data_IF_014307718728
#
_entry.id   IF_014307718728
#
_cell.length_a   1.000
_cell.length_b   1.000
_cell.length_c   1.000
_cell.angle_alpha   90.00
_cell.angle_beta   90.00
_cell.angle_gamma   90.00
#
_symmetry.space_group_name_H-M   'P 1'
#
loop_
_entity.id
_entity.type
_entity.pdbx_description
1 polymer ?
#
# COMPACT_ATOMS: atom_id res chain seq x y z
N UNK A 1 -5.67 43.34 18.59
CA UNK A 1 -5.39 44.96 18.54
C UNK A 1 -3.83 44.72 18.02
N UNK A 2 -4.07 45.46 17.09
CA UNK A 2 -2.85 45.69 16.01
C UNK A 2 -1.39 46.18 16.91
N UNK A 3 -0.87 44.80 17.20
CA UNK A 3 0.58 45.02 17.77
C UNK A 3 1.53 45.77 16.84
N UNK A 4 1.77 46.88 16.82
CA UNK A 4 2.16 47.38 15.14
C UNK A 4 4.00 46.86 15.04
N UNK A 5 4.20 45.37 15.17
CA UNK A 5 5.28 44.47 15.01
C UNK A 5 5.20 43.53 14.14
N UNK A 6 5.78 43.40 13.01
CA UNK A 6 5.86 42.51 12.53
C UNK A 6 7.03 41.16 12.91
N UNK A 7 6.40 40.26 13.38
CA UNK A 7 7.25 39.11 13.82
C UNK A 7 8.17 38.75 13.11
N UNK A 8 8.01 38.10 12.08
CA UNK A 8 9.00 37.53 10.86
C UNK A 8 10.17 38.60 10.39
N UNK A 9 9.46 39.88 10.01
CA UNK A 9 10.29 40.93 9.77
C UNK A 9 11.45 40.96 11.27
N UNK A 10 11.09 41.02 12.31
CA UNK A 10 11.86 41.24 13.33
C UNK A 10 12.96 40.03 13.94
N UNK A 11 11.88 39.11 13.72
CA UNK A 11 13.06 37.39 13.53
C UNK A 11 14.16 37.48 12.53
N UNK A 12 13.66 37.97 11.31
CA UNK A 12 14.80 37.89 10.06
C UNK A 12 16.01 39.32 10.80
N UNK A 13 15.70 40.11 11.00
CA UNK A 13 16.00 41.86 11.51
C UNK A 13 17.69 41.04 12.47
N UNK A 14 16.65 40.35 13.72
CA UNK A 14 17.86 39.82 14.46
C UNK A 14 18.35 38.82 14.67
N UNK A 15 18.26 38.13 13.06
CA UNK A 15 18.90 36.62 12.72
C UNK A 15 18.46 35.87 14.30
N UNK A 16 17.32 35.17 14.46
CA UNK A 16 17.36 34.74 15.65
C UNK A 16 17.23 33.21 14.98
N UNK A 17 17.72 32.09 15.52
CA UNK A 17 17.30 30.65 15.02
C UNK A 17 16.40 30.06 16.13
N UNK A 18 16.10 28.89 16.35
CA UNK A 18 14.51 28.67 16.75
C UNK A 18 14.61 28.72 18.02
N UNK A 19 15.94 28.56 18.74
CA UNK A 19 15.93 28.95 19.90
C UNK A 19 15.74 30.40 20.36
N UNK A 20 16.07 31.33 20.03
CA UNK A 20 16.08 32.60 20.36
C UNK A 20 14.54 32.75 19.75
N UNK A 21 14.13 32.39 19.11
CA UNK A 21 12.78 32.59 18.48
C UNK A 21 11.77 32.00 19.60
N UNK A 22 12.39 31.02 20.12
CA UNK A 22 11.20 30.31 21.51
C UNK A 22 11.31 31.19 22.71
N UNK A 23 12.55 31.58 22.72
CA UNK A 23 12.90 32.42 24.05
C UNK A 23 11.86 33.89 23.79
N UNK A 24 12.55 34.26 22.19
CA UNK A 24 11.35 35.99 22.31
C UNK A 24 10.17 35.67 22.84
N UNK A 25 9.19 34.51 22.13
CA UNK A 25 8.33 34.27 22.30
C UNK A 25 7.56 33.80 23.95
N UNK A 26 8.48 33.55 24.50
CA UNK A 26 8.14 33.60 25.96
C UNK A 26 8.60 34.42 26.54
N UNK A 27 9.27 35.24 26.43
CA UNK A 27 9.53 36.75 27.04
C UNK A 27 8.12 37.79 26.61
N UNK A 28 7.80 37.60 25.28
CA UNK A 28 6.44 38.33 25.22
C UNK A 28 5.52 37.74 26.02
N UNK A 29 5.16 36.05 25.89
CA UNK A 29 4.07 36.00 26.92
C UNK A 29 4.11 36.30 28.34
N UNK A 30 5.71 36.10 29.22
CA UNK A 30 5.49 36.79 30.24
C UNK A 30 5.63 37.71 31.01
N UNK A 31 6.51 38.82 30.20
CA UNK A 31 6.78 40.01 30.55
C UNK A 31 5.35 40.86 29.47
N UNK A 32 4.43 40.56 28.89
CA UNK A 32 3.37 41.05 28.26
C UNK A 32 3.67 42.60 27.77
N UNK A 33 5.22 42.70 27.24
CA UNK A 33 5.61 44.03 26.72
C UNK A 33 4.94 44.92 25.65
N UNK A 34 4.91 45.74 25.53
CA UNK A 34 4.38 46.67 24.00
C UNK A 34 5.23 46.52 22.79
N UNK A 35 4.77 46.63 21.90
CA UNK A 35 5.44 46.12 20.73
C UNK A 35 6.05 47.37 20.59
N UNK A 36 6.07 48.63 21.41
CA UNK A 36 7.34 49.75 21.28
C UNK A 36 8.52 49.17 21.95
N UNK A 37 7.80 48.93 23.59
CA UNK A 37 8.93 48.33 24.15
C UNK A 37 10.09 47.18 23.52
N UNK A 38 9.68 46.14 22.82
CA UNK A 38 10.08 45.12 21.97
C UNK A 38 10.89 45.83 21.19
N UNK A 39 10.15 46.98 20.33
CA UNK A 39 11.66 47.62 19.28
C UNK A 39 12.51 47.79 19.53
N UNK A 40 12.16 48.65 20.75
CA UNK A 40 13.63 49.36 21.54
C UNK A 40 14.83 49.11 22.10
N UNK A 41 14.00 47.35 22.06
CA UNK A 41 15.39 46.74 22.96
C UNK A 41 16.84 46.69 22.31
N UNK A 42 17.94 46.59 23.25
CA UNK A 42 19.14 47.01 22.27
C UNK A 42 19.82 45.32 21.62
N UNK A 43 20.58 45.81 20.59
CA UNK A 43 20.80 44.42 19.48
C UNK A 43 22.12 43.98 20.43
N UNK A 44 22.66 44.46 21.28
CA UNK A 44 23.64 43.72 22.03
C UNK A 44 23.32 42.88 23.29
N UNK A 45 22.62 43.24 23.77
CA UNK A 45 21.87 42.08 25.32
C UNK A 45 20.40 41.92 24.80
N UNK A 46 19.92 41.49 24.17
CA UNK A 46 18.44 40.88 24.16
C UNK A 46 17.53 40.27 25.58
N UNK A 47 16.92 40.98 25.84
CA UNK A 47 16.20 40.68 27.27
C UNK A 47 15.81 39.35 27.26
N UNK A 48 15.84 38.49 26.36
CA UNK A 48 15.35 36.89 26.10
C UNK A 48 16.52 36.26 26.08
N UNK A 49 17.64 36.95 26.25
CA UNK A 49 18.77 35.82 26.44
C UNK A 49 18.93 34.83 27.31
N UNK A 50 18.09 34.88 28.24
CA UNK A 50 18.16 33.91 29.54
C UNK A 50 17.17 32.73 29.23
N UNK A 51 17.66 31.47 29.95
CA UNK A 51 17.65 30.11 30.00
C UNK A 51 16.31 30.16 30.42
N UNK A 52 15.77 31.10 31.38
CA UNK A 52 14.62 31.03 32.01
C UNK A 52 13.44 30.75 30.63
N UNK A 53 13.33 31.58 29.57
CA UNK A 53 12.59 31.40 27.95
C UNK A 53 12.32 30.09 27.29
N UNK A 54 13.76 29.21 28.22
CA UNK A 54 13.07 27.68 27.37
C UNK A 54 12.08 26.97 27.86
N UNK A 55 11.62 27.72 28.87
CA UNK A 55 10.79 27.17 29.47
C UNK A 55 8.96 27.41 29.21
N UNK A 56 7.90 26.85 28.12
CA UNK A 56 7.03 27.28 27.60
C UNK A 56 6.33 28.02 28.85
N UNK A 57 5.94 29.13 28.44
CA UNK A 57 4.80 29.95 29.51
C UNK A 57 3.25 29.43 29.13
N UNK A 58 3.31 28.89 28.54
CA UNK A 58 1.90 27.99 27.84
C UNK A 58 2.30 26.61 27.33
N UNK A 59 1.96 25.12 27.89
CA UNK A 59 1.84 23.83 27.53
C UNK A 59 1.51 23.49 26.05
N UNK A 60 0.54 24.32 25.68
CA UNK A 60 0.42 24.08 24.28
C UNK A 60 0.52 25.40 23.28
N UNK A 61 1.53 26.00 23.23
CA UNK A 61 1.58 27.54 22.72
C UNK A 61 2.11 27.54 21.10
N UNK A 62 1.13 27.63 19.94
CA UNK A 62 0.96 27.06 18.87
C UNK A 62 2.23 28.01 18.04
N UNK A 63 2.68 29.25 18.47
CA UNK A 63 3.70 30.03 18.30
C UNK A 63 5.18 29.48 18.37
N UNK A 64 4.63 28.34 19.36
CA UNK A 64 6.33 27.68 20.07
C UNK A 64 6.84 26.47 18.53
N UNK A 65 5.65 26.53 18.12
CA UNK A 65 5.47 24.92 16.84
C UNK A 65 5.53 25.11 15.46
N UNK A 66 6.28 26.66 15.44
CA UNK A 66 6.72 27.75 14.10
C UNK A 66 8.42 27.29 14.04
N UNK A 67 8.30 26.62 12.63
CA UNK A 67 9.61 26.35 11.98
C UNK A 67 10.17 27.82 11.38
N UNK A 68 11.10 27.92 12.18
CA UNK A 68 11.53 29.63 11.65
C UNK A 68 12.38 29.73 10.41
N UNK A 69 12.44 28.96 9.84
CA UNK A 69 12.98 28.75 7.97
C UNK A 69 11.78 29.10 7.49
N UNK A 70 10.90 28.95 7.42
CA UNK A 70 9.51 28.65 6.94
C UNK A 70 8.90 29.91 7.20
N UNK A 71 8.90 30.42 8.49
CA UNK A 71 8.40 32.27 9.06
C UNK A 71 8.99 32.95 8.07
N UNK A 72 10.21 32.54 7.89
CA UNK A 72 10.76 33.35 6.92
C UNK A 72 11.06 33.24 5.34
N UNK A 73 10.42 32.37 4.83
CA UNK A 73 9.93 32.05 3.67
C UNK A 73 8.87 32.52 3.38
N UNK A 74 7.79 32.38 4.01
CA UNK A 74 6.40 33.03 3.68
C UNK A 74 6.63 34.48 3.76
N UNK A 75 7.87 35.44 4.68
CA UNK A 75 7.88 36.53 4.50
C UNK A 75 8.50 36.94 3.32
N UNK A 76 9.45 36.23 2.61
CA UNK A 76 9.99 36.40 1.16
C UNK A 76 9.12 36.40 0.26
N UNK A 77 8.18 35.72 0.10
CA UNK A 77 7.03 36.26 -1.00
C UNK A 77 6.30 37.61 -1.30
N UNK A 78 6.60 38.31 -0.21
CA UNK A 78 6.25 39.62 0.00
C UNK A 78 6.95 40.32 -0.40
N UNK A 79 8.46 40.59 -0.21
CA UNK A 79 9.50 41.47 -0.54
C UNK A 79 9.88 41.29 -1.67
N UNK A 80 10.12 40.12 -2.30
CA UNK A 80 10.52 40.43 -3.88
C UNK A 80 9.37 40.54 -4.77
N UNK A 81 8.63 40.85 -4.37
CA UNK A 81 7.26 41.56 -5.36
C UNK A 81 7.78 43.46 -5.78
N UNK A 82 8.92 43.78 -4.57
CA UNK A 82 9.27 45.05 -4.98
C UNK A 82 10.23 45.24 -5.43
N UNK A 83 11.21 44.43 -6.12
CA UNK A 83 12.32 44.18 -7.43
C UNK A 83 12.27 43.74 -8.87
N UNK A 84 11.54 43.11 -9.25
CA UNK A 84 10.81 42.70 -10.42
C UNK A 84 10.41 44.15 -11.14
N UNK A 85 11.05 44.30 -12.27
CA UNK A 85 10.67 45.88 -13.19
C UNK A 85 8.95 45.33 -13.86
N UNK A 86 8.33 46.33 -13.97
CA UNK A 86 6.92 46.71 -13.74
C UNK A 86 6.33 46.25 -14.99
N UNK A 87 5.79 44.72 -15.01
CA UNK A 87 5.22 44.50 -16.36
C UNK A 87 3.58 44.89 -15.60
N UNK A 88 2.60 45.53 -16.56
CA UNK A 88 1.40 45.70 -16.06
C UNK A 88 0.37 44.45 -15.99
N UNK A 89 -0.17 44.80 -14.74
CA UNK A 89 -0.88 42.99 -14.19
C UNK A 89 -2.08 42.98 -14.80
N UNK A 90 -2.51 43.42 -16.13
CA UNK A 90 -3.60 43.48 -17.07
C UNK A 90 -2.93 43.08 -18.40
N UNK A 91 -1.82 43.04 -18.65
CA UNK A 91 -1.12 42.58 -19.90
C UNK A 91 -1.49 41.48 -19.91
N UNK A 92 -1.58 40.95 -21.55
CA UNK A 92 -1.75 39.51 -22.03
C UNK A 92 0.06 38.45 -21.28
N UNK A 93 0.75 39.16 -21.80
CA UNK A 93 2.24 38.35 -21.22
C UNK A 93 1.70 38.47 -19.39
N UNK A 94 1.88 39.60 -18.89
CA UNK A 94 1.72 39.10 -17.32
C UNK A 94 0.75 38.27 -17.04
N UNK A 95 -0.47 38.04 -17.31
CA UNK A 95 -1.52 36.93 -17.08
C UNK A 95 -0.86 35.74 -17.56
N UNK A 96 -0.22 35.83 -18.94
CA UNK A 96 0.32 34.42 -18.79
C UNK A 96 1.78 33.73 -18.23
N UNK A 97 2.26 34.76 -17.92
CA UNK A 97 3.29 34.70 -16.57
C UNK A 97 3.12 33.99 -15.51
N UNK A 98 2.15 34.25 -14.95
CA UNK A 98 0.93 34.19 -13.79
C UNK A 98 0.37 33.34 -13.84
N UNK A 99 -0.05 32.74 -14.94
CA UNK A 99 -0.88 30.91 -15.07
C UNK A 99 0.07 30.25 -15.39
N UNK A 100 1.40 30.10 -16.06
CA UNK A 100 2.57 29.11 -15.68
C UNK A 100 3.00 29.00 -14.38
N UNK A 101 3.17 30.09 -13.55
CA UNK A 101 3.49 30.22 -12.14
C UNK A 101 2.47 29.21 -11.35
N UNK A 102 1.27 29.50 -11.54
CA UNK A 102 0.29 29.05 -11.20
C UNK A 102 0.12 27.35 -11.53
N UNK A 103 0.50 27.22 -12.64
CA UNK A 103 0.75 25.66 -13.11
C UNK A 103 1.64 25.14 -12.37
N UNK A 104 3.34 25.60 -12.34
CA UNK A 104 3.96 25.05 -11.66
C UNK A 104 4.18 24.52 -10.55
N UNK A 105 3.36 25.78 -9.86
CA UNK A 105 2.64 25.67 -8.14
C UNK A 105 2.19 23.80 -8.00
N UNK A 106 1.02 24.15 -8.96
CA UNK A 106 -0.13 22.96 -8.80
C UNK A 106 0.75 21.27 -9.24
N UNK A 107 1.52 21.64 -10.42
CA UNK A 107 2.13 20.23 -10.49
C UNK A 107 3.07 20.33 -9.04
N UNK A 108 3.61 20.71 -8.77
CA UNK A 108 4.33 20.97 -7.26
C UNK A 108 3.73 20.14 -6.35
N UNK A 109 2.39 20.75 -6.34
CA UNK A 109 1.74 20.44 -4.88
C UNK A 109 0.91 19.11 -5.39
N UNK A 110 1.07 18.62 -5.87
CA UNK A 110 0.09 17.60 -6.60
C UNK A 110 1.64 16.67 -6.20
N UNK A 111 2.44 16.96 -6.56
CA UNK A 111 3.71 15.80 -6.53
C UNK A 111 4.22 15.81 -4.91
N UNK A 112 4.24 16.71 -4.14
CA UNK A 112 3.83 16.74 -2.87
C UNK A 112 2.89 16.24 -2.04
N UNK A 113 1.44 15.70 -2.65
CA UNK A 113 0.35 15.02 -2.18
C UNK A 113 0.32 13.67 -2.52
N UNK A 114 1.08 13.54 -3.66
CA UNK A 114 1.77 11.64 -4.06
C UNK A 114 2.22 11.42 -2.94
N UNK A 115 3.37 12.58 -2.91
CA UNK A 115 4.38 11.34 -1.75
C UNK A 115 3.90 11.07 -0.70
N UNK A 116 3.06 12.56 0.16
CA UNK A 116 2.31 12.37 1.54
C UNK A 116 1.16 11.44 1.28
N UNK A 117 0.52 10.69 0.72
CA UNK A 117 -0.10 9.37 0.33
C UNK A 117 0.43 8.50 0.18
N UNK A 118 1.71 8.47 -0.23
CA UNK A 118 2.63 6.74 -0.15
C UNK A 118 2.83 7.10 1.34
N UNK A 119 3.84 8.31 1.59
CA UNK A 119 3.85 8.23 3.25
C UNK A 119 2.98 7.65 3.87
N UNK A 120 1.72 7.93 3.63
CA UNK A 120 0.53 7.78 4.84
C UNK A 120 0.38 6.32 4.34
N UNK A 121 0.10 5.28 3.57
CA UNK A 121 0.10 4.19 3.00
C UNK A 121 1.49 3.41 3.79
N UNK A 122 2.49 3.85 3.20
CA UNK A 122 3.61 3.03 4.18
C UNK A 122 3.38 3.13 5.77
N UNK A 123 3.11 4.28 6.04
CA UNK A 123 2.58 4.14 7.91
C UNK A 123 1.45 3.57 8.58
N UNK A 124 0.33 3.48 7.23
CA UNK A 124 -0.75 2.34 7.38
C UNK A 124 -0.20 1.39 7.88
N UNK A 125 0.78 0.97 7.02
CA UNK A 125 1.38 -0.82 6.28
C UNK A 125 2.29 -1.14 7.78
N UNK A 126 2.96 -0.03 8.51
CA UNK A 126 4.29 -0.02 9.10
C UNK A 126 3.31 -0.02 10.69
N UNK A 127 2.17 0.55 10.53
CA UNK A 127 1.39 0.86 12.10
C UNK A 127 0.63 -1.12 12.32
N UNK A 128 0.20 -1.37 11.26
CA UNK A 128 -0.15 -2.53 10.64
C UNK A 128 1.22 -3.90 11.18
N UNK A 129 1.94 -3.73 10.82
CA UNK A 129 2.99 -4.94 10.82
C UNK A 129 3.32 -4.51 12.60
N UNK A 130 3.44 -3.18 13.37
CA UNK A 130 4.03 -3.07 14.62
C UNK A 130 2.85 -3.67 15.42
N UNK A 131 1.61 -3.91 15.12
CA UNK A 131 0.48 -4.51 15.73
C UNK A 131 0.58 -6.08 15.68
N UNK A 132 1.23 -6.73 15.06
CA UNK A 132 1.63 -8.02 14.61
C UNK A 132 2.89 -8.57 15.53
N UNK A 133 3.93 -7.50 15.77
CA UNK A 133 5.03 -7.53 16.16
C UNK A 133 5.26 -7.69 18.21
N UNK A 134 3.91 -7.30 18.32
CA UNK A 134 4.27 -7.40 19.89
C UNK A 134 3.05 -8.74 20.41
N UNK A 135 3.75 -10.01 20.53
CA UNK A 135 3.67 -11.06 21.98
C UNK A 135 3.95 -12.29 21.08
N UNK A 136 5.40 -12.68 21.54
CA UNK A 136 5.37 -14.39 21.61
C UNK A 136 6.15 -15.07 22.88
N UNK A 137 5.74 -16.15 23.61
CA UNK A 137 6.06 -16.39 24.30
C UNK A 137 5.95 -18.46 23.63
N UNK A 138 7.18 -19.24 23.99
CA UNK A 138 6.72 -20.56 23.74
C UNK A 138 6.35 -21.43 24.18
N UNK A 139 5.23 -22.17 23.35
CA UNK A 139 4.81 -23.49 23.57
C UNK A 139 4.80 -24.48 22.50
N UNK A 140 5.04 -25.98 22.59
CA UNK A 140 5.72 -26.76 22.34
C UNK A 140 4.44 -27.53 20.75
N UNK A 141 5.41 -28.07 19.91
CA UNK A 141 4.94 -28.53 19.11
C UNK A 141 3.99 -29.96 18.37
N UNK A 142 3.08 -30.36 17.78
CA UNK A 142 2.75 -31.45 17.32
C UNK A 142 1.90 -31.08 15.68
N UNK A 143 2.28 -31.79 14.80
CA UNK A 143 2.49 -31.88 13.23
C UNK A 143 0.98 -31.86 12.63
N UNK A 144 0.51 -31.24 11.96
CA UNK A 144 -0.75 -31.49 11.09
C UNK A 144 -0.45 -30.36 9.64
N UNK A 145 -0.91 -30.56 8.72
CA UNK A 145 -0.25 -28.91 7.49
C UNK A 145 -1.71 -28.30 7.91
N UNK A 146 -2.47 -28.32 8.12
CA UNK A 146 -3.24 -27.13 8.90
C UNK A 146 -2.72 -26.72 10.06
N UNK A 147 -1.67 -26.14 10.32
CA UNK A 147 -1.25 -25.85 11.19
C UNK A 147 -2.22 -24.55 12.42
N UNK A 148 -2.29 -25.32 13.40
CA UNK A 148 -3.69 -24.10 13.99
C UNK A 148 -3.18 -22.60 14.02
N UNK A 149 -3.48 -22.17 13.15
CA UNK A 149 -3.21 -20.70 13.46
C UNK A 149 -3.06 -19.91 14.87
N UNK A 150 -2.08 -19.04 15.23
CA UNK A 150 -2.28 -18.70 16.67
C UNK A 150 -3.39 -17.94 17.15
N UNK A 151 -4.61 -17.64 17.37
CA UNK A 151 -5.52 -17.13 17.45
C UNK A 151 -5.68 -15.99 17.69
N UNK A 152 -4.34 -15.34 18.19
CA UNK A 152 -3.90 -13.64 17.97
C UNK A 152 -3.02 -13.16 16.99
N UNK A 153 -2.64 -14.21 15.99
CA UNK A 153 -2.20 -13.61 14.41
C UNK A 153 -3.56 -13.87 13.48
N UNK A 154 -4.54 -14.72 13.66
CA UNK A 154 -5.71 -14.34 12.95
C UNK A 154 -6.98 -13.07 13.34
N UNK A 155 -7.03 -13.06 14.53
CA UNK A 155 -7.49 -12.22 15.26
C UNK A 155 -7.18 -10.67 14.41
N UNK A 156 -5.97 -10.19 14.64
CA UNK A 156 -5.51 -8.79 13.72
C UNK A 156 -5.77 -8.70 12.38
N UNK A 157 -5.38 -9.89 11.83
CA UNK A 157 -5.73 -10.45 10.08
C UNK A 157 -7.33 -9.95 9.81
N UNK A 158 -8.31 -10.70 10.60
CA UNK A 158 -9.58 -10.77 10.20
C UNK A 158 -10.10 -8.98 10.67
N UNK A 159 -9.47 -8.54 11.73
CA UNK A 159 -9.74 -7.29 12.14
C UNK A 159 -9.52 -6.35 11.14
N UNK A 160 -7.67 -5.99 10.28
CA UNK A 160 -8.32 -5.51 9.29
C UNK A 160 -9.04 -5.43 7.98
N UNK A 161 -9.87 -6.50 7.62
CA UNK A 161 -10.72 -6.89 6.78
C UNK A 161 -12.08 -6.32 7.79
N UNK A 162 -12.39 -5.94 8.73
CA UNK A 162 -13.63 -5.08 9.13
C UNK A 162 -13.62 -3.70 9.39
N UNK A 163 -12.44 -3.08 8.73
CA UNK A 163 -12.66 -1.68 8.32
C UNK A 163 -12.74 -1.57 6.28
N UNK A 164 -13.48 -0.68 6.21
CA UNK A 164 -14.39 -0.01 5.04
C UNK A 164 -12.99 -0.18 4.03
N UNK A 165 -12.09 0.61 4.27
CA UNK A 165 -11.18 0.96 3.38
C UNK A 165 -10.52 -0.16 2.65
N UNK A 166 -10.44 -1.25 3.26
CA UNK A 166 -9.75 -2.54 2.40
C UNK A 166 -10.53 -2.51 1.03
N UNK A 167 -12.21 -3.18 1.56
CA UNK A 167 -13.05 -2.97 0.91
C UNK A 167 -13.15 -2.26 -0.50
N UNK A 168 -13.02 -0.39 -0.06
CA UNK A 168 -12.99 0.30 -1.12
C UNK A 168 -11.87 0.00 -1.82
N UNK A 169 -10.40 -0.33 -1.65
CA UNK A 169 -9.39 -0.69 -2.57
C UNK A 169 -10.19 -1.38 -3.38
N UNK A 170 -10.55 -2.63 -2.86
CA UNK A 170 -10.94 -3.84 -3.74
C UNK A 170 -11.97 -3.69 -4.36
N UNK A 171 -12.90 -2.98 -4.41
CA UNK A 171 -14.20 -2.67 -5.19
C UNK A 171 -13.85 -1.68 -6.36
N UNK A 172 -12.79 -0.53 -5.85
CA UNK A 172 -12.39 0.05 -6.96
C UNK A 172 -11.36 -0.47 -7.79
N UNK A 173 -11.27 -1.25 -7.26
CA UNK A 173 -10.28 -2.10 -8.59
C UNK A 173 -11.12 -3.09 -9.57
N UNK A 174 -10.96 -2.07 -10.57
CA UNK A 174 -12.37 -2.68 -11.71
C UNK A 174 -11.64 -3.62 -12.46
N UNK A 175 -10.59 -4.08 -12.65
CA UNK A 175 -9.89 -4.96 -13.27
C UNK A 175 -10.44 -6.62 -12.76
N UNK A 176 -10.28 -6.10 -11.26
CA UNK A 176 -10.33 -7.27 -10.29
C UNK A 176 -12.09 -7.58 -10.39
N UNK A 177 -12.69 -6.66 -9.89
CA UNK A 177 -14.19 -6.78 -9.63
C UNK A 177 -15.26 -6.95 -11.13
N UNK A 178 -14.45 -6.10 -12.07
CA UNK A 178 -15.24 -6.43 -13.33
C UNK A 178 -15.30 -8.05 -14.10
N UNK A 179 -13.73 -8.53 -13.90
CA UNK A 179 -13.47 -9.80 -13.98
C UNK A 179 -14.25 -10.77 -13.94
N UNK A 180 -14.71 -10.86 -12.25
CA UNK A 180 -15.61 -11.69 -11.75
C UNK A 180 -17.01 -11.29 -12.01
N UNK A 181 -17.30 -10.55 -12.46
CA UNK A 181 -18.96 -10.01 -13.13
C UNK A 181 -19.11 -10.35 -14.53
N UNK A 182 -17.94 -10.05 -15.35
CA UNK A 182 -18.18 -10.12 -16.66
C UNK A 182 -17.97 -12.05 -16.79
N UNK A 183 -17.45 -12.55 -15.98
CA UNK A 183 -17.74 -13.85 -15.94
C UNK A 183 -18.69 -14.21 -16.08
N UNK A 184 -19.39 -13.87 -14.80
CA UNK A 184 -20.90 -14.45 -14.35
C UNK A 184 -21.93 -14.02 -15.47
N UNK A 185 -21.76 -12.66 -15.64
CA UNK A 185 -22.82 -12.45 -16.86
C UNK A 185 -22.71 -12.50 -18.26
N UNK A 186 -21.50 -12.94 -18.60
CA UNK A 186 -21.22 -13.43 -19.98
C UNK A 186 -21.36 -15.34 -20.15
N UNK A 187 -21.39 -15.36 -19.05
CA UNK A 187 -21.81 -16.97 -19.02
C UNK A 187 -22.57 -17.72 -17.93
N UNK A 188 -23.98 -17.23 -17.93
CA UNK A 188 -25.26 -17.19 -16.97
C UNK A 188 -25.92 -18.43 -17.29
N UNK A 189 -25.28 -19.48 -17.89
CA UNK A 189 -26.24 -20.84 -17.67
C UNK A 189 -25.53 -22.03 -16.98
N UNK A 190 -23.89 -21.38 -16.99
CA UNK A 190 -23.30 -21.59 -15.65
C UNK A 190 -23.96 -21.84 -14.10
N UNK A 191 -24.36 -20.62 -13.82
CA UNK A 191 -24.93 -20.31 -12.59
C UNK A 191 -26.40 -20.71 -12.78
N UNK A 192 -27.32 -20.58 -13.95
CA UNK A 192 -29.03 -21.19 -13.80
C UNK A 192 -29.26 -22.19 -12.73
N UNK A 193 -29.81 -22.08 -11.86
CA UNK A 193 -30.72 -22.81 -10.84
C UNK A 193 -29.33 -23.48 -10.13
N UNK A 194 -28.09 -22.90 -9.69
CA UNK A 194 -26.96 -23.39 -8.96
C UNK A 194 -27.26 -23.13 -7.78
N UNK A 195 -26.55 -23.98 -7.38
CA UNK A 195 -26.42 -23.15 -5.46
C UNK A 195 -24.59 -22.74 -5.74
N UNK A 196 -24.30 -21.88 -5.52
CA UNK A 196 -22.81 -21.15 -5.01
C UNK A 196 -22.36 -20.81 -3.74
N UNK A 197 -21.24 -21.38 -3.49
CA UNK A 197 -20.68 -20.49 -2.42
C UNK A 197 -19.99 -19.63 -3.00
N UNK A 198 -19.42 -18.70 -2.09
CA UNK A 198 -18.55 -17.66 -1.99
C UNK A 198 -17.71 -17.69 -0.57
N UNK A 199 -16.60 -17.83 -1.17
CA UNK A 199 -15.71 -18.45 0.23
C UNK A 199 -15.01 -16.61 0.41
N UNK A 200 -15.11 -16.43 1.18
CA UNK A 200 -14.59 -14.51 2.00
C UNK A 200 -15.28 -13.60 1.33
N UNK A 201 -16.67 -13.62 1.48
CA UNK A 201 -17.54 -13.21 0.56
C UNK A 201 -17.50 -11.50 0.84
N UNK A 202 -16.97 -11.05 1.64
CA UNK A 202 -16.68 -9.82 2.39
C UNK A 202 -17.72 -8.91 2.43
N UNK A 203 -18.33 -8.00 1.28
CA UNK A 203 -18.95 -7.29 1.44
C UNK A 203 -20.41 -7.69 0.87
N UNK A 204 -20.52 -8.86 -0.02
CA UNK A 204 -20.81 -9.63 -0.78
C UNK A 204 -21.30 -9.34 -2.13
N UNK A 205 -20.32 -8.69 -2.78
CA UNK A 205 -20.47 -8.54 -4.12
C UNK A 205 -20.73 -9.42 -5.42
N UNK A 206 -19.70 -10.64 -5.38
CA UNK A 206 -19.48 -11.67 -6.02
C UNK A 206 -21.16 -12.58 -5.51
N UNK A 207 -21.17 -12.39 -4.33
CA UNK A 207 -22.13 -13.24 -4.74
C UNK A 207 -23.93 -12.64 -4.62
N UNK A 208 -23.58 -10.91 -5.16
CA UNK A 208 -24.42 -10.48 -5.57
C UNK A 208 -24.31 -10.59 -6.80
N UNK A 209 -23.62 -10.50 -7.52
CA UNK A 209 -23.14 -11.13 -9.26
C UNK A 209 -23.11 -12.69 -9.36
N UNK A 210 -23.51 -13.89 -8.55
CA UNK A 210 -23.90 -14.95 -8.96
C UNK A 210 -25.01 -14.99 -8.98
N UNK A 211 -25.90 -13.91 -8.07
CA UNK A 211 -27.62 -14.11 -7.73
C UNK A 211 -28.66 -13.52 -8.85
N UNK A 212 -27.46 -12.95 -9.54
CA UNK A 212 -28.15 -11.90 -10.78
C UNK A 212 -27.75 -12.83 -12.10
N UNK A 213 -27.03 -13.65 -12.09
CA UNK A 213 -26.80 -14.27 -13.05
C UNK A 213 -27.44 -15.53 -13.03
N UNK A 214 -29.05 -16.11 -12.03
CA UNK A 214 -29.42 -16.61 -12.03
C UNK A 214 -29.37 -17.86 -11.04
N UNK A 215 -28.47 -17.83 -10.34
CA UNK A 215 -28.33 -18.51 -9.21
C UNK A 215 -29.58 -18.94 -7.95
N UNK A 216 -29.96 -20.24 -7.92
CA UNK A 216 -31.13 -20.74 -7.28
C UNK A 216 -30.46 -20.32 -5.71
N UNK A 217 -29.64 -20.24 -5.18
CA UNK A 217 -28.97 -20.01 -3.99
C UNK A 217 -27.67 -19.75 -3.74
N UNK A 218 -27.01 -18.92 -2.98
CA UNK A 218 -25.80 -18.09 -2.78
C UNK A 218 -25.51 -18.33 -1.27
N UNK A 219 -24.53 -19.02 -1.10
CA UNK A 219 -23.99 -18.90 0.19
C UNK A 219 -22.67 -18.00 0.66
N UNK A 220 -22.80 -16.71 1.09
CA UNK A 220 -21.29 -16.02 1.26
C UNK A 220 -21.06 -16.41 2.73
N UNK A 221 -19.96 -16.88 2.51
CA UNK A 221 -18.76 -16.79 4.34
C UNK A 221 -17.81 -15.90 4.41
N UNK A 222 -17.89 -15.32 5.53
CA UNK A 222 -16.49 -14.32 5.67
C UNK A 222 -16.49 -14.24 7.63
N UNK A 223 -15.70 -14.54 7.87
CA UNK A 223 -15.14 -14.44 9.25
C UNK A 223 -15.55 -13.00 9.56
N UNK A 224 -15.01 -12.15 8.88
CA UNK A 224 -15.18 -10.22 9.45
C UNK A 224 -16.14 -9.73 9.95
N UNK A 225 -15.67 -8.88 10.42
CA UNK A 225 -17.01 -7.77 11.03
C UNK A 225 -18.09 -7.64 10.02
N UNK A 226 -17.17 -7.29 8.28
CA UNK A 226 -17.52 -6.44 7.71
C UNK A 226 -19.34 -7.56 6.86
N UNK A 227 -19.41 -8.79 7.63
CA UNK A 227 -20.13 -9.28 6.84
C UNK A 227 -21.70 -9.23 7.44
N UNK A 228 -21.96 -7.93 8.74
CA UNK A 228 -23.09 -7.43 9.16
C UNK A 228 -23.39 -6.44 8.08
N UNK A 229 -22.18 -5.69 7.33
CA UNK A 229 -22.98 -4.50 6.51
C UNK A 229 -23.36 -5.36 5.40
N UNK A 230 -22.59 -6.47 4.65
CA UNK A 230 -23.11 -7.12 3.35
C UNK A 230 -24.46 -7.74 3.47
N UNK A 231 -24.97 -8.29 5.03
CA UNK A 231 -26.14 -8.40 4.98
C UNK A 231 -27.21 -7.35 4.91
N UNK A 232 -26.62 -5.92 5.45
CA UNK A 232 -27.65 -4.93 5.03
C UNK A 232 -27.38 -4.38 3.19
N UNK A 233 -26.37 -4.78 2.45
CA UNK A 233 -26.35 -4.50 1.46
C UNK A 233 -27.35 -5.10 0.79
N UNK A 234 -27.22 -6.57 1.03
CA UNK A 234 -27.76 -7.88 0.17
C UNK A 234 -29.31 -7.45 0.14
N UNK A 235 -30.13 -6.59 1.83
CA UNK A 235 -31.34 -7.02 1.82
C UNK A 235 -31.63 -5.30 0.90
N UNK A 236 -30.86 -4.18 1.11
CA UNK A 236 -31.04 -3.30 0.45
C UNK A 236 -30.97 -3.39 -1.54
N UNK A 237 -30.71 -4.41 -1.56
CA UNK A 237 -30.72 -4.91 -2.88
C UNK A 237 -31.54 -5.70 -3.50
N UNK A 238 -32.62 -6.28 -2.31
CA UNK A 238 -33.70 -7.43 -2.42
C UNK A 238 -33.14 -8.57 -3.20
N UNK A 239 -31.91 -8.76 -2.29
CA UNK A 239 -31.45 -10.47 -2.80
C UNK A 239 -31.41 -11.43 -1.05
N UNK A 240 -32.20 -11.03 -0.45
CA UNK A 240 -32.16 -12.12 0.78
C UNK A 240 -32.60 -12.79 0.32
N UNK A 241 -33.70 -13.27 -0.25
CA UNK A 241 -34.43 -14.20 -0.31
C UNK A 241 -33.34 -15.57 -1.31
N UNK A 242 -32.26 -14.66 -1.83
CA UNK A 242 -31.45 -15.76 -2.39
C UNK A 242 -30.34 -15.90 -1.66
N UNK A 243 -29.59 -14.94 -1.32
CA UNK A 243 -28.12 -14.57 -0.64
C UNK A 243 -28.65 -15.42 0.86
N UNK A 244 -27.50 -16.47 1.25
CA UNK A 244 -27.81 -16.03 2.50
C UNK A 244 -26.31 -16.25 3.40
N UNK A 245 -25.68 -14.66 4.06
CA UNK A 245 -24.26 -14.72 4.62
C UNK A 245 -24.58 -16.01 5.93
N UNK A 246 -23.23 -16.21 5.98
CA UNK A 246 -22.47 -16.85 7.32
C UNK A 246 -21.31 -16.48 8.45
N UNK A 247 -21.49 -16.06 9.15
CA UNK A 247 -19.89 -15.29 9.70
C UNK A 247 -19.46 -16.48 10.21
N UNK A 248 -18.24 -16.74 9.47
CA UNK A 248 -17.24 -17.47 10.65
C UNK A 248 -15.93 -17.97 9.27
N UNK A 249 -14.98 -19.04 10.10
CA UNK A 249 -14.15 -19.62 8.96
C UNK A 249 -14.61 -20.65 8.24
N UNK A 250 -14.68 -20.61 7.04
CA UNK A 250 -15.15 -22.07 6.42
C UNK A 250 -14.59 -23.25 6.71
N UNK A 251 -14.07 -23.73 7.39
CA UNK A 251 -13.33 -24.43 8.15
C UNK A 251 -14.07 -24.57 9.70
N UNK A 252 -15.07 -23.95 9.95
CA UNK A 252 -15.23 -23.83 11.28
C UNK A 252 -17.47 -23.80 11.28
N UNK A 253 -17.77 -23.70 10.16
CA UNK A 253 -19.46 -23.18 10.01
C UNK A 253 -19.79 -24.74 9.41
N UNK A 254 -21.07 -25.04 9.59
CA UNK A 254 -22.03 -25.76 9.27
C UNK A 254 -22.44 -25.02 8.12
N UNK A 255 -22.87 -25.27 6.56
CA UNK A 255 -23.48 -24.53 5.99
C UNK A 255 -24.73 -25.00 5.71
N UNK A 256 -25.95 -24.14 5.10
CA UNK A 256 -26.84 -24.22 5.36
C UNK A 256 -27.34 -25.28 3.96
N UNK A 257 -26.41 -25.98 3.40
CA UNK A 257 -26.14 -27.00 2.21
C UNK A 257 -25.13 -27.84 2.31
N UNK A 258 -25.97 -29.34 2.22
CA UNK A 258 -25.07 -29.98 1.80
C UNK A 258 -23.66 -29.72 1.26
N UNK A 259 -23.70 -29.48 -0.37
CA UNK A 259 -23.47 -29.63 -1.59
C UNK A 259 -23.45 -28.43 -2.24
N UNK A 260 -22.35 -27.74 -3.07
CA UNK A 260 -22.82 -27.25 -3.64
C UNK A 260 -22.33 -27.40 -5.07
N UNK A 261 -22.77 -26.55 -6.46
CA UNK A 261 -22.47 -27.11 -7.77
C UNK A 261 -21.61 -25.74 -8.16
N UNK A 262 -20.70 -24.77 -7.44
CA UNK A 262 -20.19 -23.59 -8.02
C UNK A 262 -19.62 -23.29 -6.42
N UNK A 263 -17.82 -23.19 -6.41
CA UNK A 263 -17.41 -22.30 -5.66
C UNK A 263 -16.72 -21.35 -6.13
N UNK A 264 -16.98 -19.79 -5.91
CA UNK A 264 -16.82 -18.81 -6.05
C UNK A 264 -15.80 -17.98 -5.38
N UNK A 265 -14.57 -17.49 -5.12
CA UNK A 265 -13.81 -16.59 -4.48
C UNK A 265 -12.57 -15.94 -5.10
N UNK A 266 -12.39 -14.99 -3.82
CA UNK A 266 -11.64 -14.13 -4.27
C UNK A 266 -10.24 -14.10 -3.24
N UNK A 267 -9.14 -15.12 -3.92
CA UNK A 267 -8.62 -15.63 -2.54
C UNK A 267 -6.63 -15.09 -2.67
N UNK A 268 -6.82 -14.35 -4.10
CA UNK A 268 -5.52 -14.22 -4.30
C UNK A 268 -4.77 -13.21 -3.41
N UNK A 269 -3.29 -13.27 -2.88
CA UNK A 269 -2.69 -12.37 -2.19
C UNK A 269 -1.67 -12.01 -3.39
N UNK A 270 -1.11 -11.35 -2.88
CA UNK A 270 0.42 -10.63 -3.44
C UNK A 270 1.47 -11.82 -3.38
N UNK A 271 1.83 -11.71 -4.44
CA UNK A 271 2.42 -12.63 -5.45
C UNK A 271 1.80 -13.77 -5.46
N UNK A 272 0.81 -13.75 -5.62
CA UNK A 272 -0.58 -14.71 -5.69
C UNK A 272 -1.08 -16.19 -4.44
N UNK A 273 0.23 -16.02 -3.61
CA UNK A 273 0.52 -16.70 -2.63
C UNK A 273 0.47 -16.25 -0.79
N UNK A 274 0.28 -15.06 -1.05
CA UNK A 274 0.34 -14.49 0.47
C UNK A 274 -0.72 -14.81 0.80
N UNK A 275 -0.75 -14.27 2.35
CA UNK A 275 -2.37 -14.35 2.92
C UNK A 275 -2.94 -15.68 3.29
N UNK A 276 -2.87 -16.63 2.69
CA UNK A 276 -2.88 -18.52 2.72
C UNK A 276 -4.42 -18.86 2.60
N UNK A 277 -5.38 -17.98 1.88
CA UNK A 277 -6.69 -18.05 1.60
C UNK A 277 -6.96 -19.60 0.46
N UNK A 278 -6.02 -19.47 -0.23
CA UNK A 278 -6.29 -20.69 -0.86
C UNK A 278 -6.25 -22.15 -0.19
N UNK A 279 -6.17 -22.26 0.83
CA UNK A 279 -6.09 -23.45 1.48
C UNK A 279 -7.22 -23.59 1.90
N UNK A 280 -8.38 -22.45 2.39
CA UNK A 280 -9.89 -22.30 2.60
C UNK A 280 -10.40 -22.71 1.78
N UNK A 281 -10.30 -22.27 0.48
CA UNK A 281 -11.24 -22.34 -1.27
C UNK A 281 -10.84 -24.11 -1.12
N UNK A 282 -9.41 -24.53 -0.87
CA UNK A 282 -9.13 -25.90 -1.18
C UNK A 282 -10.17 -26.98 -0.09
N UNK A 283 -10.19 -26.65 0.86
CA UNK A 283 -10.69 -27.20 2.06
C UNK A 283 -12.23 -26.85 1.64
N UNK A 284 -13.02 -25.82 1.74
CA UNK A 284 -14.83 -25.58 0.96
C UNK A 284 -14.73 -26.74 -0.45
N UNK A 285 -13.53 -26.99 -1.10
CA UNK A 285 -13.76 -27.77 -2.20
C UNK A 285 -14.09 -28.86 -1.90
N UNK A 286 -13.16 -29.55 -1.21
CA UNK A 286 -13.15 -30.88 -0.58
C UNK A 286 -14.19 -31.37 -0.13
N UNK A 287 -14.63 -30.24 1.11
CA UNK A 287 -15.76 -31.01 1.84
C UNK A 287 -17.48 -30.52 0.86
N UNK A 288 -17.39 -29.36 0.34
CA UNK A 288 -18.78 -28.80 -0.02
C UNK A 288 -19.27 -28.86 -1.73
N UNK A 289 -17.81 -29.09 -2.43
CA UNK A 289 -18.50 -29.18 -3.97
C UNK A 289 -18.45 -30.59 -4.18
N UNK A 290 -20.25 -30.32 -5.02
CA UNK A 290 -20.60 -31.66 -5.41
C UNK A 290 -19.54 -32.24 -6.71
N UNK A 291 -20.14 -33.65 -6.83
CA UNK A 291 -19.75 -33.93 -8.72
C UNK A 291 -20.02 -33.17 -9.29
N UNK A 292 -18.21 -33.19 -9.69
CA UNK A 292 -18.57 -32.60 -12.00
C UNK A 292 -19.12 -30.83 -11.53
N UNK A 293 -19.17 -30.56 -9.82
CA UNK A 293 -18.98 -28.91 -9.58
C UNK A 293 -17.64 -28.12 -9.94
N UNK A 294 -17.56 -26.74 -9.91
CA UNK A 294 -16.42 -26.13 -10.12
C UNK A 294 -16.14 -25.16 -9.21
N UNK A 295 -14.99 -24.49 -9.25
CA UNK A 295 -14.44 -23.64 -8.38
C UNK A 295 -14.02 -22.29 -9.45
N UNK A 296 -14.20 -21.75 -9.05
CA UNK A 296 -13.76 -20.24 -10.12
C UNK A 296 -12.72 -19.07 -9.36
N UNK A 297 -11.71 -18.67 -9.45
CA UNK A 297 -11.17 -18.95 -11.01
C UNK A 297 -10.65 -20.46 -10.48
N UNK A 298 -10.30 -20.75 -11.89
CA UNK A 298 -10.29 -22.08 -12.18
C UNK A 298 -8.67 -22.78 -12.19
N UNK A 299 -8.18 -21.42 -12.98
CA UNK A 299 -6.90 -21.62 -13.06
C UNK A 299 -6.12 -20.38 -12.64
N UNK A 300 -4.60 -20.43 -12.72
CA UNK A 300 -3.62 -19.25 -12.23
C UNK A 300 -2.75 -19.57 -12.72
N UNK A 301 -1.47 -18.13 -13.44
CA UNK A 301 -0.28 -19.01 -13.58
C UNK A 301 0.71 -17.71 -12.43
N UNK A 302 1.66 -17.69 -12.21
CA UNK A 302 2.64 -16.75 -12.08
C UNK A 302 4.12 -16.84 -12.68
N UNK A 303 4.11 -15.32 -13.32
CA UNK A 303 5.14 -14.91 -14.13
C UNK A 303 6.28 -14.16 -13.30
N UNK A 304 7.42 -14.42 -13.85
CA UNK A 304 9.13 -13.53 -13.17
C UNK A 304 9.55 -12.73 -14.58
N UNK A 305 9.76 -11.90 -14.48
CA UNK A 305 10.38 -10.39 -15.34
C UNK A 305 11.56 -9.75 -14.58
N UNK A 306 12.86 -10.42 -15.20
CA UNK A 306 13.95 -9.31 -14.94
C UNK A 306 13.39 -7.71 -15.03
N UNK A 307 14.25 -7.06 -13.91
CA UNK A 307 13.87 -5.35 -13.79
C UNK A 307 14.96 -4.65 -13.95
N UNK A 308 15.50 -3.88 -15.29
CA UNK A 308 16.63 -3.16 -14.96
C UNK A 308 16.60 -1.43 -14.05
N UNK A 309 16.39 -1.60 -13.06
CA UNK A 309 16.19 0.09 -12.27
C UNK A 309 17.30 0.53 -11.47
N UNK A 310 18.41 1.05 -12.27
CA UNK A 310 19.31 1.08 -11.32
C UNK A 310 19.50 2.69 -9.75
N UNK A 311 18.50 3.14 -10.15
CA UNK A 311 18.08 4.17 -9.30
C UNK A 311 17.27 4.09 -8.60
N UNK A 312 16.54 2.69 -8.29
CA UNK A 312 15.96 2.60 -7.48
C UNK A 312 16.55 1.30 -6.59
N UNK A 313 17.88 0.51 -6.97
CA UNK A 313 18.59 0.01 -6.40
C UNK A 313 19.43 0.98 -5.81
N UNK A 314 20.05 2.09 -6.35
CA UNK A 314 20.55 3.28 -5.63
C UNK A 314 19.79 3.15 -4.25
N UNK A 315 18.99 3.97 -4.57
CA UNK A 315 18.12 4.43 -3.25
C UNK A 315 17.43 3.35 -2.20
N UNK A 316 17.69 2.21 -2.56
CA UNK A 316 16.96 1.01 -1.71
C UNK A 316 18.01 0.29 -0.92
N UNK A 317 19.47 0.05 -1.39
CA UNK A 317 20.43 -0.73 -1.60
C UNK A 317 21.61 0.00 -1.19
N UNK A 318 21.87 0.55 -2.48
CA UNK A 318 23.41 1.32 -2.63
C UNK A 318 23.29 2.20 -1.56
N UNK A 319 22.26 2.86 -1.29
CA UNK A 319 22.57 4.12 -0.18
C UNK A 319 22.98 3.65 1.05
N UNK A 320 22.85 2.44 1.28
CA UNK A 320 23.45 1.72 2.92
C UNK A 320 25.28 1.78 2.34
N UNK A 321 25.69 1.83 1.11
CA UNK A 321 27.24 2.00 1.16
C UNK A 321 28.01 2.83 1.36
N UNK A 322 26.80 4.31 1.51
CA UNK A 322 27.98 5.31 1.88
C UNK A 322 26.49 6.74 2.17
N UNK A 323 26.28 6.46 3.72
CA UNK A 323 25.04 7.12 4.12
C UNK A 323 26.30 8.36 4.69
N UNK A 324 25.68 9.53 3.63
CA UNK A 324 26.40 10.85 4.16
C UNK A 324 28.64 10.57 4.96
N UNK A 325 28.70 9.72 4.32
CA UNK A 325 30.23 9.68 4.21
C UNK A 325 30.48 8.47 5.28
N UNK A 326 29.24 7.58 5.72
CA UNK A 326 29.34 6.96 6.69
C UNK A 326 29.19 5.56 6.30
N UNK A 327 30.08 4.37 6.43
CA UNK A 327 29.56 3.40 6.05
C UNK A 327 28.39 2.40 6.75
N UNK A 328 27.42 2.35 6.46
CA UNK A 328 26.06 1.62 6.79
C UNK A 328 26.05 0.12 5.94
N UNK A 329 26.63 -0.55 5.41
CA UNK A 329 26.47 -1.79 5.00
C UNK A 329 26.31 -2.23 5.49
N UNK A 330 26.00 -2.94 6.81
CA UNK A 330 25.28 -4.26 7.69
C UNK A 330 23.59 -3.84 7.79
N UNK A 331 23.08 -2.63 7.32
CA UNK A 331 22.09 -2.66 7.26
C UNK A 331 21.05 -3.10 5.76
N UNK A 332 21.81 -3.14 4.63
CA UNK A 332 21.48 -4.18 3.91
C UNK A 332 20.44 -5.45 3.90
N UNK A 333 21.47 -6.13 5.30
CA UNK A 333 20.87 -7.51 5.55
C UNK A 333 19.84 -7.25 6.19
N UNK A 334 19.12 -6.11 6.39
CA UNK A 334 17.67 -6.41 7.12
C UNK A 334 16.97 -5.57 5.72
N UNK A 335 17.38 -4.94 5.09
CA UNK A 335 16.40 -4.45 3.80
C UNK A 335 16.23 -5.60 2.49
N UNK A 336 17.27 -6.20 2.13
CA UNK A 336 17.51 -7.03 1.21
C UNK A 336 16.29 -8.39 1.25
N UNK A 337 15.73 -8.63 2.52
CA UNK A 337 15.29 -9.74 2.76
C UNK A 337 14.00 -9.75 2.78
N UNK A 338 13.36 -7.98 2.32
CA UNK A 338 12.07 -7.64 2.38
C UNK A 338 11.54 -7.82 1.17
N UNK A 339 10.82 -8.75 0.43
CA UNK A 339 10.03 -8.33 -0.79
C UNK A 339 9.28 -6.87 -0.96
N UNK A 340 9.19 -6.29 -2.00
CA UNK A 340 8.33 -4.81 -2.07
C UNK A 340 7.45 -5.06 -2.70
N UNK A 341 6.46 -5.05 -2.49
CA UNK A 341 4.64 -5.15 -3.18
C UNK A 341 4.22 -3.11 -3.69
N UNK A 342 4.97 -3.37 -4.85
CA UNK A 342 4.57 -1.78 -5.69
C UNK A 342 4.38 -1.73 -7.33
N UNK A 343 4.13 -0.90 -7.74
CA UNK A 343 4.12 -0.93 -9.32
C UNK A 343 5.34 -0.84 -10.06
N UNK A 344 5.85 -2.15 -10.51
CA UNK A 344 6.87 -1.92 -11.53
C UNK A 344 6.57 -1.35 -12.77
N UNK A 345 7.23 -0.04 -13.15
CA UNK A 345 7.52 0.61 -14.36
C UNK A 345 7.86 -0.21 -15.86
N UNK A 346 6.99 -0.31 -16.60
CA UNK A 346 6.56 -0.64 -17.69
C UNK A 346 8.16 -1.05 -18.25
N UNK A 347 9.08 0.69 -18.58
CA UNK A 347 9.85 0.66 -18.85
C UNK A 347 11.13 0.38 -18.51
N UNK A 348 11.03 -0.17 -17.47
CA UNK A 348 12.38 -0.78 -16.42
C UNK A 348 12.32 -2.39 -16.79
N UNK A 349 11.62 -2.92 -17.35
CA UNK A 349 11.14 -4.09 -17.80
C UNK A 349 12.66 -4.49 -18.94
N UNK A 350 13.48 -5.30 -18.68
CA UNK A 350 14.60 -5.99 -19.60
C UNK A 350 14.35 -7.47 -19.84
N UNK A 351 13.30 -8.09 -19.56
CA UNK A 351 13.07 -9.29 -20.12
C UNK A 351 12.11 -9.71 -20.73
N UNK A 352 11.29 -10.78 -21.40
CA UNK A 352 10.24 -11.45 -21.37
C UNK A 352 9.49 -12.10 -20.08
N UNK A 353 8.21 -12.49 -19.62
CA UNK A 353 8.28 -13.40 -18.97
C UNK A 353 8.50 -14.54 -19.02
N UNK A 354 8.93 -15.25 -18.07
CA UNK A 354 9.42 -16.28 -17.87
C UNK A 354 9.86 -17.43 -19.17
N UNK A 355 10.49 -18.00 -20.22
CA UNK A 355 11.94 -17.84 -20.36
C UNK A 355 12.68 -16.44 -20.51
N UNK A 356 13.43 -16.38 -19.24
CA UNK A 356 14.28 -14.82 -18.99
C UNK A 356 15.60 -15.27 -19.98
N UNK A 357 15.29 -14.07 -21.57
CA UNK A 357 16.15 -13.51 -22.49
C UNK A 357 16.04 -12.15 -22.03
N UNK A 358 17.00 -11.46 -21.85
CA UNK A 358 17.70 -10.18 -22.03
C UNK A 358 17.83 -9.18 -22.82
N UNK A 359 17.52 -8.05 -22.67
CA UNK A 359 17.97 -6.97 -23.82
C UNK A 359 19.72 -6.06 -23.13
N UNK A 360 20.20 -5.63 -23.82
CA UNK A 360 21.92 -5.25 -23.15
C UNK A 360 21.19 -4.55 -22.00
N UNK A 361 21.69 -4.76 -20.45
CA UNK A 361 21.98 -3.92 -19.39
C UNK A 361 21.93 -5.13 -18.65
N UNK A 362 22.76 -4.73 -17.05
CA UNK A 362 22.58 -5.11 -15.75
C UNK A 362 21.61 -5.02 -15.14
N UNK A 363 20.61 -6.56 -14.79
CA UNK A 363 19.36 -6.30 -13.70
C UNK A 363 19.57 -5.80 -12.01
N UNK A 364 18.93 -5.30 -11.44
CA UNK A 364 19.00 -5.12 -10.00
C UNK A 364 17.42 -5.73 -9.47
N UNK A 365 16.73 -6.26 -9.80
CA UNK A 365 15.32 -7.22 -9.53
C UNK A 365 14.44 -7.75 -10.48
N UNK A 366 14.04 -8.73 -9.63
CA UNK A 366 12.97 -9.48 -10.47
C UNK A 366 11.93 -9.22 -9.91
N UNK A 367 10.92 -9.18 -10.67
CA UNK A 367 9.44 -8.60 -10.68
C UNK A 367 8.21 -10.13 -11.03
N UNK A 368 7.79 -10.19 -9.40
CA UNK A 368 6.30 -11.06 -9.50
C UNK A 368 5.30 -10.88 -9.58
N UNK A 369 4.28 -11.60 -10.74
CA UNK A 369 2.98 -11.25 -10.83
C UNK A 369 2.39 -12.18 -11.42
N UNK A 370 1.03 -12.11 -11.20
CA UNK A 370 0.40 -12.98 -11.42
C UNK A 370 -1.18 -13.29 -12.76
N UNK A 371 -1.44 -14.22 -13.51
CA UNK A 371 -2.66 -14.25 -14.45
C UNK A 371 -3.82 -14.95 -13.98
N UNK A 372 -4.93 -14.65 -13.66
CA UNK A 372 -6.40 -15.22 -13.50
C UNK A 372 -6.82 -15.75 -14.40
N UNK A 373 -7.64 -16.83 -14.89
CA UNK A 373 -8.68 -17.48 -15.94
C UNK A 373 -9.71 -17.90 -15.03
N UNK A 374 -10.97 -17.64 -16.01
CA UNK A 374 -12.13 -18.20 -15.86
C UNK A 374 -12.73 -18.97 -17.49
N UNK A 375 -11.94 -20.34 -17.28
CA UNK A 375 -11.79 -20.50 -18.54
C UNK A 375 -13.03 -22.02 -18.59
N UNK A 376 -12.73 -23.07 -17.47
CA UNK A 376 -13.96 -24.38 -17.11
C UNK A 376 -15.31 -23.96 -17.77
N UNK A 377 -16.05 -24.50 -18.92
CA UNK A 377 -17.19 -24.69 -18.67
C UNK A 377 -17.83 -23.22 -19.29
N UNK A 378 -16.92 -22.67 -20.11
CA UNK A 378 -17.30 -20.87 -20.20
C UNK A 378 -17.77 -20.93 -21.80
N UNK A 379 -18.64 -20.89 -22.47
CA UNK A 379 -18.56 -20.14 -24.03
C UNK A 379 -17.75 -18.48 -23.75
N UNK A 380 -17.77 -17.76 -23.42
CA UNK A 380 -16.94 -16.95 -23.10
C UNK A 380 -16.22 -16.66 -21.78
N UNK A 381 -14.89 -16.89 -22.23
CA UNK A 381 -13.15 -17.00 -21.52
C UNK A 381 -12.98 -15.82 -20.62
N UNK A 382 -12.78 -15.55 -19.22
CA UNK A 382 -12.25 -13.92 -18.92
C UNK A 382 -11.04 -14.34 -18.41
N UNK A 383 -10.36 -13.50 -18.57
CA UNK A 383 -9.00 -13.07 -18.07
C UNK A 383 -8.64 -11.94 -17.02
N UNK A 384 -7.67 -11.86 -16.22
CA UNK A 384 -6.78 -10.70 -15.91
C UNK A 384 -5.35 -10.74 -15.71
N UNK A 385 -4.78 -9.90 -16.11
CA UNK A 385 -3.15 -9.85 -15.63
C UNK A 385 -2.73 -8.91 -14.35
N UNK A 386 -2.05 -9.66 -13.35
CA UNK A 386 -1.32 -8.07 -12.77
C UNK A 386 0.10 -7.47 -13.22
N UNK A 387 0.36 -8.43 -14.36
CA UNK A 387 1.36 -7.67 -15.22
C UNK A 387 1.76 -6.75 -15.46
N UNK A 388 2.81 -5.81 -15.38
CA UNK A 388 3.21 -4.26 -15.39
C UNK A 388 2.84 -4.00 -16.80
N UNK A 389 2.70 -4.48 -17.25
CA UNK A 389 2.46 -3.63 -19.11
C UNK A 389 0.83 -3.80 -18.65
N UNK A 390 0.23 -4.38 -17.78
CA UNK A 390 -1.62 -4.36 -18.07
C UNK A 390 -2.31 -3.06 -17.23
N UNK A 391 -3.23 -3.02 -17.21
CA UNK A 391 -3.83 -1.77 -16.52
C UNK A 391 -3.93 -2.29 -15.03
N UNK A 392 -3.26 -1.29 -13.96
CA UNK A 392 -2.74 -1.54 -12.54
C UNK A 392 -4.01 -2.12 -11.76
N UNK A 393 -4.05 -2.98 -10.95
CA UNK A 393 -4.58 -3.74 -9.95
C UNK A 393 -3.90 -3.19 -8.56
N UNK A 394 -4.71 -3.55 -6.98
CA UNK A 394 -4.44 -3.35 -6.25
C UNK A 394 -3.51 -4.09 -5.53
N UNK A 395 -3.42 -5.43 -6.26
CA UNK A 395 -1.97 -6.06 -6.11
C UNK A 395 -0.87 -6.13 -6.55
N UNK A 396 -0.86 -4.82 -7.80
CA UNK A 396 0.52 -4.65 -8.47
C UNK A 396 1.73 -5.31 -8.58
N UNK A 397 2.91 -5.28 -7.78
CA UNK A 397 3.89 -6.71 -7.97
C UNK A 397 4.62 -6.92 -7.45
N UNK A 398 5.18 -7.93 -7.09
CA UNK A 398 6.15 -8.17 -6.25
C UNK A 398 7.18 -7.55 -6.43
N UNK A 399 7.97 -7.06 -5.95
CA UNK A 399 9.48 -6.88 -6.13
C UNK A 399 11.01 -7.40 -5.73
N UNK A 400 11.60 -8.55 -6.03
CA UNK A 400 12.37 -9.25 -5.27
C UNK A 400 14.01 -8.26 -5.68
N UNK A 401 14.79 -7.42 -4.93
CA UNK A 401 15.57 -6.51 -5.30
C UNK A 401 16.93 -7.52 -4.86
N UNK A 402 18.17 -7.28 -6.03
CA UNK A 402 19.09 -7.96 -5.60
C UNK A 402 20.21 -7.08 -5.21
N UNK A 403 20.95 -8.12 -4.20
CA UNK A 403 21.95 -7.91 -3.43
C UNK A 403 22.90 -6.73 -4.51
N UNK A 404 23.35 -7.54 -5.23
CA UNK A 404 23.96 -7.05 -6.39
C UNK A 404 23.09 -7.23 -7.67
N UNK A 405 23.86 -5.85 -8.58
CA UNK A 405 23.36 -6.00 -10.31
C UNK A 405 23.88 -7.26 -10.82
N UNK A 406 22.96 -7.76 -11.73
CA UNK A 406 23.97 -9.07 -12.47
C UNK A 406 23.85 -8.90 -14.20
N UNK A 407 24.94 -8.09 -14.28
CA UNK A 407 25.56 -8.32 -15.64
C UNK A 407 24.61 -8.93 -16.70
N UNK A 408 23.82 -9.02 -17.35
CA UNK A 408 23.57 -9.91 -18.92
C UNK A 408 23.71 -9.02 -20.35
N UNK A 409 23.71 -10.19 -21.28
CA UNK A 409 23.74 -9.61 -22.52
C UNK A 409 22.01 -9.53 -23.48
N UNK A 410 22.28 -9.14 -24.33
CA UNK A 410 21.23 -9.47 -25.23
C UNK A 410 20.78 -10.90 -26.04
N UNK A 411 20.02 -11.34 -25.27
CA UNK A 411 19.68 -12.84 -26.04
C UNK A 411 20.33 -13.95 -25.04
N UNK A 412 20.52 -13.66 -24.09
CA UNK A 412 21.49 -14.53 -23.11
C UNK A 412 20.58 -14.90 -22.06
N UNK A 413 20.48 -16.23 -22.12
CA UNK A 413 19.42 -16.76 -20.99
C UNK A 413 19.78 -16.79 -20.00
N UNK A 414 19.02 -16.60 -18.92
CA UNK A 414 19.25 -16.79 -17.69
C UNK A 414 18.23 -17.75 -16.96
N UNK A 415 19.55 -18.75 -16.43
CA UNK A 415 18.93 -20.02 -15.90
C UNK A 415 18.95 -19.75 -14.06
N UNK A 416 17.96 -20.27 -13.74
CA UNK A 416 17.86 -20.02 -12.15
C UNK A 416 16.69 -21.07 -11.45
N UNK A 417 16.22 -20.98 -10.59
CA UNK A 417 15.50 -21.52 -9.37
C UNK A 417 15.04 -20.61 -8.49
N UNK A 418 13.51 -20.70 -8.65
CA UNK A 418 13.11 -20.15 -7.63
C UNK A 418 11.96 -21.01 -6.78
N UNK A 419 12.18 -21.09 -4.90
CA UNK A 419 11.71 -21.75 -4.14
C UNK A 419 10.20 -20.84 -3.52
N UNK A 420 9.05 -20.91 -3.44
CA UNK A 420 8.35 -20.66 -2.66
C UNK A 420 7.58 -21.56 -1.43
N UNK A 421 7.73 -21.01 -0.23
CA UNK A 421 7.56 -21.83 1.10
C UNK A 421 6.75 -21.19 1.60
N UNK A 422 5.48 -21.36 2.71
CA UNK A 422 5.35 -20.65 3.71
C UNK A 422 6.24 -20.77 4.78
N UNK A 423 6.18 -19.96 5.49
CA UNK A 423 7.04 -19.53 6.95
C UNK A 423 6.70 -20.52 7.76
N UNK A 424 7.22 -21.59 8.55
CA UNK A 424 7.08 -22.39 9.76
C UNK A 424 6.53 -21.50 10.94
N UNK A 425 6.73 -20.42 10.96
CA UNK A 425 6.66 -19.61 12.30
C UNK A 425 5.19 -18.78 12.28
N UNK A 426 5.32 -18.28 10.67
CA UNK A 426 4.33 -17.48 10.20
C UNK A 426 3.37 -17.77 8.80
N UNK A 427 2.47 -19.01 9.39
CA UNK A 427 1.76 -19.26 7.98
C UNK A 427 1.19 -18.56 6.93
N UNK A 428 1.27 -17.51 7.52
CA UNK A 428 0.41 -16.38 6.18
C UNK A 428 1.96 -15.71 5.67
N UNK A 429 2.72 -15.56 6.19
CA UNK A 429 3.89 -15.09 5.58
C UNK A 429 4.37 -16.38 4.48
N UNK A 430 5.27 -16.02 3.32
CA UNK A 430 5.66 -16.90 2.53
C UNK A 430 7.27 -16.16 2.48
N UNK A 431 8.42 -17.06 2.63
CA UNK A 431 9.86 -17.14 2.25
C UNK A 431 10.22 -17.78 0.55
N UNK A 432 10.71 -17.00 -0.18
CA UNK A 432 10.70 -16.97 -1.74
C UNK A 432 12.36 -16.99 -1.68
N UNK A 433 12.78 -18.04 -2.39
CA UNK A 433 14.42 -18.38 -2.17
C UNK A 433 14.77 -18.04 -4.48
N UNK A 434 15.59 -17.05 -4.42
CA UNK A 434 15.50 -17.18 -5.93
C UNK A 434 17.16 -17.42 -5.83
N UNK A 435 17.82 -18.45 -6.90
CA UNK A 435 19.02 -18.96 -6.99
C UNK A 435 19.43 -18.82 -8.95
N UNK A 436 20.26 -17.76 -9.10
CA UNK A 436 20.73 -17.92 -9.94
C UNK A 436 22.01 -17.27 -10.16
N UNK A 437 22.86 -18.58 -11.17
CA UNK A 437 24.13 -18.93 -11.09
C UNK A 437 24.40 -19.49 -9.61
N UNK A 438 25.70 -18.38 -9.45
CA UNK A 438 26.58 -18.78 -8.08
C UNK A 438 25.65 -17.89 -6.99
N UNK A 439 24.59 -16.53 -7.10
CA UNK A 439 24.10 -16.10 -6.17
C UNK A 439 22.53 -16.61 -5.71
N UNK A 440 22.21 -16.46 -4.50
CA UNK A 440 21.01 -17.32 -3.81
C UNK A 440 20.32 -16.07 -3.04
N UNK A 441 19.45 -15.76 -3.21
CA UNK A 441 18.89 -14.72 -2.11
C UNK A 441 17.75 -15.14 -1.30
N UNK A 442 17.04 -14.88 -0.23
CA UNK A 442 15.84 -15.13 0.21
C UNK A 442 15.22 -14.11 0.77
N UNK A 443 13.97 -14.24 0.56
CA UNK A 443 13.22 -13.04 0.92
C UNK A 443 11.90 -13.58 1.35
N UNK A 444 11.56 -12.86 2.58
CA UNK A 444 10.21 -13.28 3.30
C UNK A 444 9.54 -11.72 2.69
N UNK A 445 7.98 -12.33 2.35
CA UNK A 445 6.83 -11.15 2.41
C UNK A 445 6.00 -11.92 3.35
N UNK A 446 5.54 -10.51 4.27
CA UNK A 446 4.94 -10.55 5.67
C UNK A 446 3.63 -9.76 5.40
#
# INVERSE_FOLDING_TARGET
>A
MDHNVDIPVFVKRRKLDDYGYIKLINYIRSVRCSGESLLGTREDSPPWDSDEYMKPVLQDDPLLQIDVEELCEMNGLVADISSAMEVDPECPAGLLHRAQQAEERAVRAEEALARAMEDLHKLKLLAQSLVMSTESGPGPSSAGAVARLQEGEDEAYFSSYGHYGIHEEMLKDRVRTESYRDFMYLNPEIFRDKVVLDVGCGTGILSMFAARSGARKVVGVDQSEIIYQAMDIIRSNNLEDTITLVKGRIEEVDLPVEKVDIIISEWMGYFLLFESMLDSVLYARDLYLAEGGSVYPDRCAVSLVAVGDIQKHRERVAFWDDVYGFKMACMKKAVLPEAAVEVAKPETLISEPAVIRCSLVSFQAIAGYFDIFFDKNCDNKVMFSTGPRCTKTHWKQTVFLLESPIAVQSGENLQGRISVRKNRKDPRALLITISLGDQKQTYSLQ
#
